data_IF_224862626217
#
_entry.id   IF_224862626217
#
_cell.length_a   1.000
_cell.length_b   1.000
_cell.length_c   1.000
_cell.angle_alpha   90.00
_cell.angle_beta   90.00
_cell.angle_gamma   90.00
#
_symmetry.space_group_name_H-M   'P 1'
#
loop_
_entity.id
_entity.type
_entity.pdbx_description
1 polymer ?
#
# COMPACT_ATOMS: atom_id res chain seq x y z
N UNK A 1 -7.96 -5.32 -16.84
CA UNK A 1 -7.25 -5.79 -16.02
C UNK A 1 -7.89 -5.37 -14.79
N UNK A 2 -8.62 -6.36 -14.00
CA UNK A 2 -9.52 -5.18 -12.93
C UNK A 2 -8.42 -4.39 -12.14
N UNK A 3 -9.58 -3.42 -12.09
CA UNK A 3 -8.85 -2.21 -11.16
C UNK A 3 -8.46 -3.20 -9.89
N UNK A 4 -7.51 -2.61 -9.46
CA UNK A 4 -6.86 -3.05 -7.90
C UNK A 4 -7.76 -1.78 -7.14
N UNK A 5 -8.68 -2.44 -6.27
CA UNK A 5 -9.34 -1.55 -5.51
C UNK A 5 -9.54 -2.29 -3.89
N UNK A 6 -9.18 -1.05 -3.10
CA UNK A 6 -8.91 -1.23 -2.03
C UNK A 6 -10.20 -1.75 -1.08
N UNK A 7 -10.18 -2.24 -0.82
CA UNK A 7 -11.26 -2.68 0.79
C UNK A 7 -11.12 -1.82 1.62
N UNK A 8 -9.92 -0.78 2.17
CA UNK A 8 -10.13 -0.33 3.32
C UNK A 8 -9.31 1.25 3.25
N UNK A 9 -9.41 1.85 2.42
CA UNK A 9 -8.77 3.11 2.04
C UNK A 9 -8.71 4.14 3.16
N UNK A 10 -10.22 4.38 3.75
CA UNK A 10 -10.23 5.01 4.96
C UNK A 10 -8.91 4.78 6.13
N UNK A 11 -8.90 3.45 6.39
CA UNK A 11 -7.99 2.68 7.21
C UNK A 11 -6.39 2.86 7.04
N UNK A 12 -6.53 2.93 5.69
CA UNK A 12 -5.44 3.22 5.26
C UNK A 12 -4.67 4.46 4.93
N UNK A 13 -5.75 5.65 4.51
CA UNK A 13 -5.45 7.11 5.15
C UNK A 13 -5.18 7.84 6.09
N UNK A 14 -5.52 7.22 6.91
CA UNK A 14 -5.49 7.27 8.30
C UNK A 14 -4.41 7.22 9.19
N UNK A 15 -3.86 5.87 8.47
CA UNK A 15 -1.96 5.55 9.21
C UNK A 15 -1.21 6.31 8.47
N UNK A 16 -1.51 6.87 6.82
CA UNK A 16 -0.78 7.55 6.65
C UNK A 16 -0.87 9.16 7.19
N UNK A 17 -1.81 9.31 7.95
CA UNK A 17 -2.33 10.75 8.75
C UNK A 17 -2.81 11.71 7.25
N UNK A 18 -3.44 10.87 7.00
CA UNK A 18 -5.24 12.17 5.81
C UNK A 18 -6.44 11.52 6.49
N UNK A 19 -7.21 12.88 6.80
CA UNK A 19 -8.24 12.50 7.49
C UNK A 19 -9.22 12.41 6.12
N UNK A 20 -8.88 12.85 5.12
CA UNK A 20 -9.97 12.80 3.86
C UNK A 20 -8.91 12.54 2.37
N UNK A 21 -9.43 11.80 1.67
CA UNK A 21 -8.73 11.65 0.05
C UNK A 21 -7.57 12.98 -0.05
N UNK A 22 -6.29 13.03 -0.27
CA UNK A 22 -5.82 14.49 -0.75
C UNK A 22 -5.93 14.34 -2.51
N UNK A 23 -5.89 15.88 -3.09
CA UNK A 23 -5.60 15.46 -4.47
C UNK A 23 -4.45 14.93 -4.91
N UNK A 24 -4.55 14.21 -6.28
CA UNK A 24 -3.60 13.61 -6.98
C UNK A 24 -2.64 15.06 -7.43
N UNK A 25 -1.96 15.40 -6.44
CA UNK A 25 -0.26 16.54 -6.44
C UNK A 25 0.78 16.04 -6.49
N UNK A 26 1.72 16.62 -7.03
CA UNK A 26 3.65 16.06 -7.09
C UNK A 26 3.59 16.31 -5.53
N UNK A 27 2.79 17.39 -4.45
CA UNK A 27 3.15 17.44 -3.18
C UNK A 27 2.59 16.52 -2.11
N UNK A 28 1.32 16.06 -2.53
CA UNK A 28 0.79 14.61 -2.03
C UNK A 28 1.14 13.48 -2.26
N UNK A 29 2.07 13.24 -3.27
CA UNK A 29 2.43 11.92 -4.30
C UNK A 29 3.97 11.87 -2.84
N UNK A 30 4.92 13.19 -2.79
CA UNK A 30 6.42 13.37 -1.99
C UNK A 30 5.49 12.93 -0.54
N UNK A 31 4.34 13.44 -0.33
CA UNK A 31 4.14 12.99 1.64
C UNK A 31 3.61 11.82 1.69
N UNK A 32 2.67 11.33 0.86
CA UNK A 32 2.41 9.72 1.04
C UNK A 32 3.13 8.58 0.73
N UNK A 33 4.32 8.97 -0.40
CA UNK A 33 5.85 8.22 -0.86
C UNK A 33 6.40 8.05 0.84
N UNK A 34 6.85 9.72 1.61
CA UNK A 34 7.56 9.58 2.71
C UNK A 34 6.59 8.84 3.70
N UNK A 35 5.60 8.80 3.88
CA UNK A 35 4.84 8.59 5.25
C UNK A 35 4.64 6.82 4.85
N UNK A 36 4.40 6.51 4.00
CA UNK A 36 4.61 4.60 3.91
C UNK A 36 5.34 4.01 3.62
N UNK A 37 6.71 4.84 3.52
CA UNK A 37 7.75 4.13 3.62
C UNK A 37 8.73 4.73 5.76
N UNK A 38 7.85 5.68 6.21
CA UNK A 38 7.76 5.76 7.73
C UNK A 38 7.46 4.60 8.45
N UNK A 39 5.71 4.20 7.75
CA UNK A 39 4.69 3.99 8.55
C UNK A 39 4.98 2.07 8.29
N UNK A 40 4.95 1.63 7.05
CA UNK A 40 4.97 0.05 7.05
C UNK A 40 6.39 -0.43 6.93
N UNK A 41 6.72 -1.44 7.48
CA UNK A 41 8.21 -1.53 7.63
C UNK A 41 8.17 -2.67 6.05
N UNK A 42 9.10 -2.19 5.69
CA UNK A 42 9.84 -3.34 4.92
C UNK A 42 10.75 -4.67 5.89
N UNK A 43 10.38 -5.98 5.13
CA UNK A 43 10.50 -6.98 5.92
C UNK A 43 10.25 -8.44 5.26
N UNK A 44 10.57 -9.71 5.49
CA UNK A 44 10.68 -10.75 4.88
C UNK A 44 10.24 -11.81 5.75
N UNK A 45 9.95 -11.56 6.90
CA UNK A 45 9.10 -12.58 7.87
C UNK A 45 8.48 -13.45 7.20
N UNK A 46 7.76 -13.40 6.64
CA UNK A 46 6.64 -14.78 6.31
C UNK A 46 7.26 -15.57 5.07
N UNK A 47 8.25 -14.91 4.61
CA UNK A 47 9.38 -16.15 3.94
C UNK A 47 10.22 -16.97 4.34
N UNK A 48 11.57 -16.27 5.58
CA UNK A 48 12.08 -16.68 6.42
C UNK A 48 11.11 -17.92 7.37
N UNK A 49 9.65 -17.53 7.77
CA UNK A 49 9.51 -18.35 8.41
C UNK A 49 8.48 -19.36 7.66
N UNK A 50 8.58 -19.90 6.66
CA UNK A 50 8.27 -20.68 5.35
C UNK A 50 6.73 -20.60 4.88
N UNK A 51 6.12 -19.30 5.90
CA UNK A 51 4.22 -19.09 5.44
C UNK A 51 4.28 -18.36 4.05
N UNK A 52 3.48 -18.64 3.30
CA UNK A 52 2.87 -18.14 2.01
C UNK A 52 2.76 -16.52 2.09
N UNK A 53 3.64 -15.88 0.91
CA UNK A 53 3.33 -14.22 0.63
C UNK A 53 2.30 -14.34 -0.49
N UNK A 54 1.11 -13.83 0.19
CA UNK A 54 -0.09 -14.13 -0.55
C UNK A 54 0.21 -12.07 -1.32
N UNK A 55 -0.24 -11.95 -2.76
CA UNK A 55 0.18 -10.58 -3.30
C UNK A 55 -1.23 -10.20 -3.38
N UNK A 56 -2.50 -10.69 -3.39
CA UNK A 56 -3.85 -10.46 -3.44
C UNK A 56 -4.14 -9.22 -2.28
N UNK A 57 -5.09 -8.16 -3.16
CA UNK A 57 -4.89 -6.63 -2.38
C UNK A 57 -5.49 -7.32 -1.30
N UNK A 58 -6.70 -8.13 -0.94
CA UNK A 58 -7.67 -8.22 0.04
C UNK A 58 -6.64 -8.88 1.17
N UNK A 59 -5.79 -9.86 0.65
CA UNK A 59 -4.42 -10.71 1.80
C UNK A 59 -3.35 -9.94 2.23
N UNK A 60 -3.37 -8.69 1.40
CA UNK A 60 -2.35 -7.64 1.51
C UNK A 60 -2.83 -6.74 2.78
N UNK A 61 -4.04 -6.04 2.35
CA UNK A 61 -4.50 -5.14 3.58
C UNK A 61 -4.43 -5.46 4.91
N UNK A 62 -5.35 -7.21 4.80
CA UNK A 62 -5.32 -7.54 6.01
C UNK A 62 -4.11 -7.84 6.99
N UNK A 63 -2.81 -8.54 6.15
CA UNK A 63 -1.58 -8.94 6.64
C UNK A 63 -0.97 -7.20 7.14
N UNK A 64 -0.91 -6.07 6.31
CA UNK A 64 -0.31 -4.64 6.59
C UNK A 64 -1.26 -4.02 7.21
N UNK A 65 -2.42 -3.62 7.37
CA UNK A 65 -3.50 -2.52 7.56
C UNK A 65 -3.97 -2.79 8.66
N UNK A 66 -4.65 -4.31 8.86
CA UNK A 66 -5.08 -4.68 10.02
C UNK A 66 -4.18 -5.26 11.21
N UNK A 67 -3.23 -6.44 10.81
CA UNK A 67 -2.29 -7.16 11.67
C UNK A 67 -1.42 -6.67 12.02
N UNK A 68 -0.91 -5.48 11.24
CA UNK A 68 0.06 -3.99 11.90
C UNK A 68 1.34 -4.84 11.07
N UNK A 69 1.90 -5.77 10.12
CA UNK A 69 2.65 -6.18 9.73
C UNK A 69 3.15 -5.59 8.45
N UNK A 70 4.61 -5.74 8.40
CA UNK A 70 5.17 -5.05 6.75
C UNK A 70 4.84 -6.49 5.73
N UNK A 71 5.81 -5.70 5.02
CA UNK A 71 6.40 -6.78 3.44
C UNK A 71 7.23 -6.53 2.66
N UNK A 72 7.57 -6.94 1.54
CA UNK A 72 8.33 -6.46 0.82
C UNK A 72 7.70 -5.82 -0.18
N UNK A 73 8.55 -5.35 -1.96
CA UNK A 73 8.04 -4.85 -2.82
C UNK A 73 7.14 -4.77 -3.67
N UNK A 74 6.52 -6.01 -3.58
CA UNK A 74 5.24 -7.07 -4.31
C UNK A 74 4.21 -6.51 -3.44
N UNK A 75 4.22 -6.76 -2.08
CA UNK A 75 3.13 -6.26 -0.85
C UNK A 75 2.83 -5.13 -0.68
N UNK A 76 3.78 -4.05 -0.48
CA UNK A 76 4.16 -2.50 -0.10
C UNK A 76 3.52 -1.51 -1.86
N UNK A 77 4.19 -2.07 -2.71
CA UNK A 77 3.80 -1.27 -3.74
C UNK A 77 2.72 -1.41 -4.46
N UNK A 78 1.73 -2.80 -3.95
CA UNK A 78 0.93 -3.09 -4.71
C UNK A 78 -0.49 -2.22 -4.04
N UNK A 79 0.17 -2.41 -2.76
CA UNK A 79 -0.66 -1.56 -2.11
C UNK A 79 -0.97 0.06 -1.71
N UNK A 80 0.46 0.55 -2.30
CA UNK A 80 0.37 2.02 -2.98
C UNK A 80 0.13 2.28 -3.92
N UNK A 81 0.41 1.20 -5.15
CA UNK A 81 -0.52 1.39 -6.74
C UNK A 81 -2.11 1.63 -6.22
N UNK A 82 -2.74 0.93 -5.92
CA UNK A 82 -4.25 0.89 -5.76
C UNK A 82 -4.15 1.92 -4.90
N UNK A 83 -3.81 2.71 -4.18
CA UNK A 83 -4.30 3.87 -3.43
C UNK A 83 -4.07 5.15 -4.58
N UNK A 84 -2.81 5.00 -5.21
CA UNK A 84 -2.84 5.66 -6.01
C UNK A 84 -3.68 6.32 -7.44
N UNK A 85 -4.47 4.65 -7.65
CA UNK A 85 -5.47 4.59 -8.32
C UNK A 85 -6.66 5.32 -8.12
N UNK A 86 -6.65 4.93 -6.80
CA UNK A 86 -8.44 4.97 -6.59
C UNK A 86 -8.54 6.72 -5.94
N UNK A 87 -6.97 7.66 -5.64
CA UNK A 87 -6.91 9.05 -5.52
C UNK A 87 -6.85 9.43 -6.56
N UNK A 88 -6.98 8.79 -8.13
CA UNK A 88 -7.19 9.54 -9.59
C UNK A 88 -5.45 9.83 -10.03
N UNK A 89 -4.27 9.62 -9.50
CA UNK A 89 -3.37 9.35 -9.73
C UNK A 89 -3.57 8.56 -11.58
N UNK A 90 -2.20 8.79 -12.72
CA UNK A 90 -2.37 8.29 -13.49
C UNK A 90 -0.81 7.08 -12.73
N UNK A 91 -0.97 5.90 -12.97
CA UNK A 91 0.29 5.38 -12.42
C UNK A 91 -0.06 3.73 -12.87
N UNK A 92 1.11 3.73 -13.26
CA UNK A 92 1.56 2.40 -13.64
C UNK A 92 2.81 1.34 -13.30
N UNK A 93 2.15 0.40 -13.26
CA UNK A 93 3.18 -0.93 -12.44
C UNK A 93 4.39 -0.98 -13.18
N UNK A 94 5.46 -0.96 -12.95
CA UNK A 94 7.06 -1.80 -13.62
C UNK A 94 7.33 -2.61 -12.59
N UNK A 95 8.87 -3.26 -13.50
CA UNK A 95 9.45 -4.08 -12.88
C UNK A 95 10.99 -4.22 -13.19
N UNK A 96 11.43 -4.44 -12.44
CA UNK A 96 13.20 -4.12 -12.14
C UNK A 96 13.98 -4.34 -10.82
#
# INVERSE_FOLDING_TARGET
MSVAQLTNTNLYLQRLGFDAPPPPTLQTLRQMQLRHTAEFVFENLATVSGVPVLIDLDSIESKVLRQGRGGYCYELNHLLYALLLELGFEARGISG
#
